data_IF_915642111947
#
_entry.id   IF_915642111947
#
_cell.length_a   1.000
_cell.length_b   1.000
_cell.length_c   1.000
_cell.angle_alpha   90.00
_cell.angle_beta   90.00
_cell.angle_gamma   90.00
#
_symmetry.space_group_name_H-M   'P 1'
#
loop_
_entity.id
_entity.type
_entity.pdbx_description
1 polymer ?
#
# COMPACT_ATOMS: atom_id res chain seq x y z
N UNK A 1 6.30 -24.15 -4.79
CA UNK A 1 6.62 -24.99 -3.33
C UNK A 1 7.94 -24.33 -3.66
N UNK A 2 8.00 -23.11 -1.95
CA UNK A 2 9.03 -22.72 -1.23
C UNK A 2 10.08 -23.26 -0.82
N UNK A 3 11.05 -22.84 -1.21
CA UNK A 3 12.61 -23.50 -0.82
C UNK A 3 13.10 -22.88 0.54
N UNK A 4 12.40 -23.46 1.72
CA UNK A 4 13.24 -23.09 2.96
C UNK A 4 11.97 -22.79 3.88
N UNK A 5 12.23 -22.93 5.13
CA UNK A 5 11.25 -22.88 6.28
C UNK A 5 10.31 -21.83 6.39
N UNK A 6 8.97 -21.29 6.52
CA UNK A 6 8.42 -20.46 7.05
C UNK A 6 7.88 -20.63 8.34
N UNK A 7 9.03 -18.92 9.02
CA UNK A 7 9.19 -18.80 10.00
C UNK A 7 7.42 -18.20 10.80
N UNK A 8 7.00 -19.19 11.68
CA UNK A 8 5.92 -18.82 12.94
C UNK A 8 5.40 -17.55 12.63
N UNK A 9 6.56 -16.71 12.91
CA UNK A 9 6.40 -14.82 13.46
C UNK A 9 7.46 -14.47 12.02
N UNK A 10 7.43 -15.04 10.76
CA UNK A 10 8.11 -14.03 9.63
C UNK A 10 9.82 -14.39 10.06
N UNK A 11 10.53 -13.98 10.85
CA UNK A 11 12.03 -13.41 11.29
C UNK A 11 12.58 -14.64 12.05
N UNK A 12 12.08 -15.14 12.30
CA UNK A 12 12.83 -16.20 13.43
C UNK A 12 12.43 -17.61 12.88
N UNK A 13 13.10 -18.40 12.12
CA UNK A 13 13.37 -19.80 12.04
C UNK A 13 14.25 -20.90 12.90
N UNK A 14 13.53 -21.48 13.49
CA UNK A 14 14.85 -22.73 13.97
C UNK A 14 14.52 -23.49 13.16
N UNK A 15 15.82 -24.25 12.50
CA UNK A 15 15.80 -24.92 11.09
C UNK A 15 15.34 -26.55 11.62
N UNK A 16 14.05 -26.88 10.80
CA UNK A 16 14.14 -28.21 10.02
C UNK A 16 13.05 -28.18 11.94
N UNK A 17 12.48 -27.46 12.52
CA UNK A 17 11.23 -27.48 13.61
C UNK A 17 10.29 -26.11 12.91
N UNK A 18 10.45 -25.21 12.56
CA UNK A 18 9.74 -23.68 11.98
C UNK A 18 9.16 -24.18 10.57
N UNK A 19 8.49 -25.19 10.42
CA UNK A 19 7.65 -24.96 8.90
C UNK A 19 6.46 -25.05 8.91
N UNK A 20 5.56 -24.39 8.17
CA UNK A 20 4.37 -24.04 7.74
C UNK A 20 4.50 -24.49 6.27
N UNK A 21 3.64 -25.73 5.62
CA UNK A 21 4.07 -25.80 4.70
C UNK A 21 2.70 -24.54 3.83
N UNK A 22 3.07 -23.58 3.43
CA UNK A 22 1.74 -23.15 2.30
C UNK A 22 2.32 -23.04 1.37
N UNK A 23 1.21 -23.45 0.96
CA UNK A 23 0.75 -23.52 -0.83
C UNK A 23 1.50 -22.35 -1.37
N UNK A 24 1.80 -22.01 -3.15
CA UNK A 24 2.15 -20.72 -3.69
C UNK A 24 1.70 -19.54 -3.42
N UNK A 25 0.09 -20.07 -2.86
CA UNK A 25 -0.49 -18.91 -2.93
C UNK A 25 -1.64 -18.25 -2.20
N UNK A 26 -0.85 -17.04 -0.96
CA UNK A 26 -1.33 -16.37 0.04
C UNK A 26 -2.09 -15.22 -0.50
N UNK A 27 -3.55 -15.24 0.20
CA UNK A 27 -4.28 -13.80 -0.59
C UNK A 27 -4.17 -13.03 1.21
N UNK A 28 -3.71 -11.66 1.44
CA UNK A 28 -4.17 -10.68 2.44
C UNK A 28 -4.46 -9.56 2.34
N UNK A 29 -5.40 -9.05 2.74
CA UNK A 29 -6.12 -8.23 2.59
C UNK A 29 -6.22 -7.45 4.70
N UNK A 30 -6.10 -6.19 4.82
CA UNK A 30 -6.00 -5.15 5.61
C UNK A 30 -7.52 -4.86 6.12
N UNK A 31 -8.37 -5.43 7.20
CA UNK A 31 -9.32 -4.77 7.72
C UNK A 31 -9.38 -3.41 8.13
N UNK A 32 -10.72 -2.78 8.40
CA UNK A 32 -10.53 -1.37 8.50
C UNK A 32 -10.08 -0.81 9.57
N UNK A 33 -9.50 -2.12 11.00
CA UNK A 33 -8.70 -1.55 12.15
C UNK A 33 -7.45 -1.80 11.68
N UNK A 34 -6.95 -2.02 10.42
CA UNK A 34 -5.49 -1.96 9.99
C UNK A 34 -5.47 -3.30 10.35
N UNK A 35 -5.57 -4.35 10.57
CA UNK A 35 -4.91 -5.57 11.09
C UNK A 35 -5.49 -6.49 9.35
N UNK A 36 -4.10 -7.47 9.30
CA UNK A 36 -4.09 -8.34 8.71
C UNK A 36 -4.60 -9.76 8.45
N UNK A 37 -5.27 -10.00 7.81
CA UNK A 37 -6.02 -11.42 7.32
C UNK A 37 -5.66 -12.16 6.82
N UNK A 38 -4.85 -13.58 6.41
CA UNK A 38 -4.24 -13.81 5.46
C UNK A 38 -4.71 -15.15 5.42
N UNK A 39 -5.45 -15.46 4.23
CA UNK A 39 -5.97 -16.96 3.75
C UNK A 39 -5.01 -17.55 2.75
N UNK A 40 -4.50 -19.09 3.32
CA UNK A 40 -3.83 -19.69 2.64
C UNK A 40 -3.92 -21.39 2.89
N UNK A 41 -3.82 -22.16 1.76
CA UNK A 41 -3.93 -23.30 1.33
C UNK A 41 -3.13 -24.39 2.35
N UNK A 42 -2.81 -25.02 3.06
CA UNK A 42 -2.80 -25.98 4.09
C UNK A 42 -2.37 -27.38 3.45
N UNK A 43 -1.32 -27.91 3.48
CA UNK A 43 -1.38 -29.26 3.49
C UNK A 43 -0.32 -30.09 4.42
N UNK A 44 -0.45 -29.85 5.38
CA UNK A 44 1.09 -30.39 7.19
C UNK A 44 0.35 -31.67 7.21
N UNK A 45 -1.43 -31.62 7.45
CA UNK A 45 -1.55 -32.68 7.35
C UNK A 45 -2.97 -33.26 7.10
N UNK A 46 -3.91 -32.29 6.37
CA UNK A 46 -4.89 -32.52 5.53
C UNK A 46 -5.43 -31.32 4.07
N UNK A 47 -5.00 -31.12 3.10
CA UNK A 47 -5.66 -30.30 1.88
C UNK A 47 -6.80 -29.46 2.57
N UNK A 48 -6.46 -28.17 2.75
CA UNK A 48 -7.78 -27.29 3.46
C UNK A 48 -6.86 -25.94 3.37
N UNK A 49 -7.79 -24.86 3.20
CA UNK A 49 -7.94 -23.56 3.24
C UNK A 49 -8.24 -23.19 4.88
N UNK A 50 -7.06 -22.22 5.29
CA UNK A 50 -6.90 -21.66 6.40
C UNK A 50 -6.57 -20.34 6.15
N UNK A 51 -7.24 -19.44 7.38
CA UNK A 51 -7.02 -18.32 7.55
C UNK A 51 -6.32 -17.87 9.20
N UNK A 52 -5.23 -16.68 8.77
CA UNK A 52 -4.91 -16.11 10.11
C UNK A 52 -4.95 -15.06 9.98
N UNK A 53 -5.34 -14.44 11.26
CA UNK A 53 -5.88 -13.05 11.62
C UNK A 53 -4.98 -12.00 12.25
N UNK A 54 -4.76 -11.34 12.70
CA UNK A 54 -3.91 -10.59 13.29
C UNK A 54 -4.71 -9.69 14.40
N UNK A 55 -4.05 -9.98 15.50
CA UNK A 55 -5.16 -10.00 16.79
C UNK A 55 -4.76 -8.73 17.54
N UNK A 56 -3.30 -8.64 17.59
CA UNK A 56 -2.81 -7.42 17.78
C UNK A 56 -1.44 -6.53 17.31
N UNK A 57 -0.92 -5.74 17.68
CA UNK A 57 -0.11 -4.98 16.75
C UNK A 57 -0.51 -4.40 15.36
N UNK A 58 -1.50 -4.74 15.31
CA UNK A 58 -2.20 -3.73 13.72
C UNK A 58 -1.26 -2.60 13.38
N UNK A 59 -1.27 -2.71 12.25
CA UNK A 59 -0.82 -0.91 11.40
C UNK A 59 -1.82 -0.22 12.35
N UNK A 60 -1.21 0.88 13.04
CA UNK A 60 -2.37 1.99 13.78
C UNK A 60 -3.43 2.55 12.63
N UNK A 61 -4.35 2.11 12.88
CA UNK A 61 -5.42 3.11 11.97
C UNK A 61 -4.49 4.15 12.29
N UNK A 62 -4.19 5.19 11.08
CA UNK A 62 -3.88 7.01 11.46
C UNK A 62 -5.11 7.37 11.50
N UNK A 63 -4.92 7.22 13.00
CA UNK A 63 -6.20 8.24 13.58
C UNK A 63 -5.15 9.13 14.51
N UNK A 64 -4.66 9.77 13.05
CA UNK A 64 -3.93 10.90 13.54
C UNK A 64 -5.34 12.63 14.56
N UNK A 65 -4.89 12.61 15.32
CA UNK A 65 -5.99 13.39 16.14
C UNK A 65 -5.26 14.57 16.15
N UNK A 66 -5.22 15.06 14.83
CA UNK A 66 -4.87 16.30 13.87
C UNK A 66 -4.81 16.16 12.52
N UNK A 67 -5.16 16.86 12.09
CA UNK A 67 -5.28 17.13 10.37
C UNK A 67 -3.79 17.40 10.26
N UNK A 68 -2.68 16.21 9.36
CA UNK A 68 -1.63 16.64 8.92
C UNK A 68 -1.64 16.72 7.56
N UNK A 69 -0.83 16.87 7.43
CA UNK A 69 0.01 17.93 6.13
C UNK A 69 0.72 16.43 5.44
N UNK A 70 -0.21 16.60 4.35
CA UNK A 70 0.49 15.45 3.24
C UNK A 70 0.16 15.28 1.42
N UNK A 71 1.06 16.24 1.28
CA UNK A 71 0.96 16.28 -0.21
C UNK A 71 2.12 15.54 -0.80
N UNK A 72 1.80 15.12 -2.28
CA UNK A 72 2.79 14.57 -2.67
C UNK A 72 2.49 15.19 -4.80
N UNK A 73 3.47 15.18 -5.50
CA UNK A 73 3.15 15.48 -6.66
C UNK A 73 4.78 15.15 -7.20
N UNK A 74 5.01 14.67 -8.70
CA UNK A 74 5.86 14.32 -9.21
C UNK A 74 5.65 12.99 -10.62
N UNK A 75 7.20 13.07 -10.95
CA UNK A 75 7.29 11.89 -12.10
C UNK A 75 7.77 11.00 -11.42
N UNK A 76 7.83 9.14 -11.41
CA UNK A 76 8.28 8.72 -11.29
C UNK A 76 8.77 7.45 -12.07
N UNK A 77 9.63 6.96 -11.72
CA UNK A 77 10.80 5.79 -12.73
C UNK A 77 10.07 4.55 -11.92
N UNK A 78 8.92 4.09 -12.84
CA UNK A 78 8.15 2.77 -12.08
C UNK A 78 9.06 1.88 -13.02
N UNK A 79 8.73 0.58 -12.47
CA UNK A 79 9.31 -1.26 -12.40
C UNK A 79 8.61 -1.26 -13.47
N UNK A 80 7.06 -0.88 -14.46
CA UNK A 80 5.97 -1.00 -14.98
C UNK A 80 5.94 -0.27 -16.30
N UNK A 81 6.31 1.08 -16.02
CA UNK A 81 6.57 2.14 -17.00
C UNK A 81 6.43 3.55 -16.43
N UNK A 82 7.33 4.51 -16.65
CA UNK A 82 7.32 5.67 -16.39
C UNK A 82 6.05 6.75 -16.15
N UNK A 83 5.68 6.99 -14.74
CA UNK A 83 4.15 7.72 -14.36
C UNK A 83 4.62 8.88 -13.77
N UNK A 84 3.34 9.25 -13.75
CA UNK A 84 2.83 10.10 -12.83
C UNK A 84 1.78 10.22 -11.36
N UNK A 85 2.24 10.76 -10.54
CA UNK A 85 1.13 11.40 -9.31
C UNK A 85 0.99 12.49 -8.50
N UNK A 86 -0.46 12.92 -8.51
CA UNK A 86 -0.48 13.81 -7.30
C UNK A 86 -1.41 13.17 -6.53
N UNK A 87 -1.25 13.78 -5.22
CA UNK A 87 -2.14 13.44 -3.80
C UNK A 87 -2.22 14.64 -2.75
N UNK A 88 -3.71 15.00 -2.46
CA UNK A 88 -3.58 15.70 -1.74
C UNK A 88 -4.32 14.90 -0.42
N UNK A 89 -3.68 15.10 0.83
CA UNK A 89 -4.42 14.50 1.80
C UNK A 89 -4.36 15.49 3.07
N UNK A 90 -4.51 16.48 3.28
CA UNK A 90 -4.33 17.85 4.25
C UNK A 90 -6.17 18.41 3.71
N UNK A 91 -7.07 18.15 3.24
CA UNK A 91 -8.26 18.64 3.77
C UNK A 91 -8.95 18.97 4.66
N UNK A 92 -8.64 18.21 5.85
CA UNK A 92 -9.28 19.16 6.92
C UNK A 92 -8.07 20.37 7.39
N UNK A 93 -7.21 21.01 6.73
CA UNK A 93 -6.16 21.78 7.07
C UNK A 93 -6.87 22.98 6.27
N UNK A 94 -7.08 22.65 4.84
CA UNK A 94 -7.45 23.41 3.78
C UNK A 94 -9.05 23.79 3.30
N UNK A 95 -9.74 22.81 3.81
CA UNK A 95 -11.21 22.85 3.45
C UNK A 95 -11.25 22.08 2.15
N UNK A 96 -10.11 21.57 1.79
CA UNK A 96 -10.81 21.03 0.37
C UNK A 96 -10.67 19.90 -0.07
N UNK A 97 -11.07 18.82 -1.01
CA UNK A 97 -11.40 17.31 -1.06
C UNK A 97 -10.27 16.35 -1.35
N UNK A 98 -10.04 15.92 -0.31
CA UNK A 98 -8.41 15.27 -0.43
C UNK A 98 -8.56 13.80 -2.02
N UNK A 99 -7.84 14.10 -2.42
CA UNK A 99 -7.32 13.53 -3.94
C UNK A 99 -6.57 12.37 -4.00
N UNK A 100 -6.46 11.83 -4.98
CA UNK A 100 -5.60 11.04 -5.73
C UNK A 100 -5.74 10.88 -6.85
N UNK A 101 -4.76 11.61 -8.00
CA UNK A 101 -4.56 11.67 -9.72
C UNK A 101 -3.04 11.31 -10.28
N UNK A 102 -3.45 10.84 -11.58
CA UNK A 102 -2.27 10.43 -12.19
C UNK A 102 -3.11 10.37 -13.46
N UNK A 103 -1.97 11.46 -14.78
CA UNK A 103 -2.35 11.73 -15.74
C UNK A 103 -1.77 10.50 -16.32
N UNK A 104 -1.23 9.63 -16.62
CA UNK A 104 -0.75 8.24 -16.68
C UNK A 104 0.11 7.74 -15.53
N UNK A 105 -0.55 6.80 -15.11
CA UNK A 105 0.04 5.38 -14.00
C UNK A 105 1.28 4.68 -14.51
N UNK A 106 2.03 4.74 -15.66
CA UNK A 106 2.63 3.72 -16.27
C UNK A 106 2.31 3.10 -17.45
N UNK A 107 0.47 2.74 -17.51
CA UNK A 107 0.36 2.04 -18.60
C UNK A 107 0.21 2.40 -19.55
N UNK A 108 0.23 4.17 -19.84
CA UNK A 108 -0.95 5.05 -20.42
C UNK A 108 -2.14 5.38 -20.34
N UNK A 109 -2.59 4.61 -18.97
CA UNK A 109 -3.88 5.54 -18.39
C UNK A 109 -3.74 6.26 -17.56
N UNK A 110 -4.81 7.12 -17.43
CA UNK A 110 -5.05 8.37 -16.47
C UNK A 110 -6.04 7.37 -15.04
N UNK A 111 -5.35 7.73 -13.97
CA UNK A 111 -6.36 7.61 -13.02
C UNK A 111 -7.01 8.94 -11.96
N UNK A 112 -8.06 8.72 -11.64
CA UNK A 112 -8.27 9.81 -10.86
C UNK A 112 -9.48 9.04 -9.83
N UNK A 113 -9.25 9.75 -8.46
CA UNK A 113 -9.69 9.14 -7.11
C UNK A 113 -11.30 9.91 -7.19
N UNK A 114 -12.36 9.50 -7.00
CA UNK A 114 -13.36 9.85 -6.65
C UNK A 114 -14.00 9.56 -5.03
N UNK A 115 -13.50 9.02 -4.57
CA UNK A 115 -13.86 8.88 -2.82
C UNK A 115 -12.34 8.79 -2.31
N UNK A 116 -12.15 9.06 -1.04
CA UNK A 116 -10.64 8.57 -0.45
C UNK A 116 -11.56 7.67 0.68
N UNK A 117 -11.41 6.78 1.08
CA UNK A 117 -11.98 6.19 2.28
C UNK A 117 -11.33 5.89 3.62
N UNK A 118 -9.65 5.82 3.44
CA UNK A 118 -8.72 6.24 4.37
C UNK A 118 -7.53 6.47 4.27
N UNK A 119 -6.71 7.78 5.30
CA UNK A 119 -5.58 7.69 5.16
C UNK A 119 -4.90 7.65 6.20
N UNK A 120 -4.21 6.92 6.22
CA UNK A 120 -2.82 6.37 7.52
C UNK A 120 -1.30 6.33 7.26
N UNK A 121 -0.88 7.54 7.84
CA UNK A 121 0.57 8.27 8.11
C UNK A 121 1.25 7.39 9.41
N UNK A 122 2.52 6.82 9.04
CA UNK A 122 3.60 6.37 10.05
C UNK A 122 4.63 7.55 9.60
N UNK A 123 4.68 7.87 10.92
CA UNK A 123 6.12 8.98 11.18
C UNK A 123 7.50 8.41 11.44
N UNK A 124 6.84 7.48 12.05
CA UNK A 124 8.82 6.27 12.15
C UNK A 124 9.29 6.00 10.78
N UNK A 125 8.27 5.65 9.56
CA UNK A 125 8.33 5.34 8.51
C UNK A 125 8.51 6.12 7.62
N UNK A 126 7.72 7.25 8.23
CA UNK A 126 8.28 8.59 7.29
C UNK A 126 6.75 8.52 5.56
N UNK A 127 6.14 7.18 6.03
CA UNK A 127 5.19 6.98 4.92
C UNK A 127 3.94 7.41 5.30
N UNK A 128 3.18 7.35 4.31
CA UNK A 128 1.32 7.77 3.96
C UNK A 128 0.83 6.27 2.77
N UNK A 129 -0.14 5.74 3.36
CA UNK A 129 -1.02 5.21 2.43
C UNK A 129 -2.66 5.66 2.39
N UNK A 130 -2.54 5.72 1.32
CA UNK A 130 -4.65 6.13 1.18
C UNK A 130 -4.71 5.09 0.15
N UNK A 131 -6.16 5.17 0.89
CA UNK A 131 -7.02 3.93 0.01
C UNK A 131 -8.47 4.59 -0.46
N UNK A 132 -8.96 3.78 -1.33
CA UNK A 132 -9.92 4.40 -1.66
C UNK A 132 -10.66 3.75 -3.25
N UNK A 133 -11.17 4.72 -3.70
CA UNK A 133 -11.77 4.23 -5.33
C UNK A 133 -11.56 5.55 -6.22
N UNK A 134 -11.69 4.77 -7.68
CA UNK A 134 -11.68 5.97 -8.35
C UNK A 134 -12.10 5.08 -10.08
N UNK A 135 -11.43 6.24 -11.01
CA UNK A 135 -11.61 5.17 -12.10
C UNK A 135 -10.32 5.32 -12.80
N UNK A 136 -9.76 4.50 -13.90
CA UNK A 136 -8.94 4.94 -14.53
C UNK A 136 -9.39 4.08 -16.29
N UNK A 137 -9.31 5.68 -17.20
CA UNK A 137 -9.58 5.53 -18.41
C UNK A 137 -11.13 5.97 -18.39
N UNK A 138 -12.37 5.83 -17.40
CA UNK A 138 -12.59 6.05 -17.06
C UNK A 138 -13.67 4.75 -16.69
N UNK A 139 -13.40 3.81 -15.93
CA UNK A 139 -13.74 2.42 -15.31
C UNK A 139 -13.08 2.37 -13.91
N UNK A 140 -14.30 2.24 -13.40
CA UNK A 140 -14.56 2.13 -11.44
C UNK A 140 -13.11 1.01 -11.27
N UNK A 141 -12.47 2.12 -10.00
CA UNK A 141 -11.61 0.78 -9.92
C UNK A 141 -11.20 1.21 -7.80
N UNK A 142 -10.86 -0.07 -6.94
CA UNK A 142 -9.96 0.36 -5.82
C UNK A 142 -8.75 0.70 -5.99
N UNK A 143 -8.32 1.57 -5.13
CA UNK A 143 -6.75 1.65 -5.34
C UNK A 143 -6.26 1.30 -3.95
N UNK A 144 -4.57 1.07 -4.38
CA UNK A 144 -3.97 1.64 -2.37
C UNK A 144 -3.03 2.12 -3.27
N UNK A 145 -2.47 3.60 -2.63
CA UNK A 145 -1.43 4.56 -3.16
C UNK A 145 -0.55 4.60 -1.69
N UNK A 146 1.05 4.08 -1.65
CA UNK A 146 1.76 3.97 -0.81
C UNK A 146 3.29 4.92 -0.98
N UNK A 147 3.12 6.17 -0.27
CA UNK A 147 4.55 7.57 -0.44
C UNK A 147 4.93 7.40 0.92
N UNK A 148 6.07 7.11 0.44
CA UNK A 148 7.56 7.80 1.30
C UNK A 148 7.86 8.88 0.88
N UNK A 149 8.20 9.78 1.89
CA UNK A 149 8.84 11.10 2.20
C UNK A 149 10.37 11.23 1.63
N UNK A 150 10.25 12.80 0.69
CA UNK A 150 11.04 13.33 0.27
C UNK A 150 11.49 13.40 1.47
N UNK A 151 13.52 13.48 1.23
CA UNK A 151 13.98 14.47 2.13
C UNK A 151 15.44 15.56 1.47
N UNK A 152 15.86 16.39 2.33
CA UNK A 152 16.70 17.12 0.99
C UNK A 152 18.34 16.34 0.42
N UNK A 153 18.19 15.13 0.97
CA UNK A 153 18.81 14.37 0.16
C UNK A 153 18.96 13.01 -0.33
N UNK A 154 17.74 12.41 -0.21
CA UNK A 154 17.28 11.33 -1.38
C UNK A 154 15.27 12.02 -1.70
N UNK A 155 15.33 11.12 -2.98
CA UNK A 155 14.34 11.30 -3.59
C UNK A 155 13.09 10.22 -2.87
N UNK A 156 11.56 10.54 -2.67
CA UNK A 156 10.46 9.93 -2.18
C UNK A 156 10.54 8.83 -3.06
N UNK A 157 9.66 7.47 -2.55
CA UNK A 157 8.85 6.57 -3.84
C UNK A 157 7.55 6.75 -3.38
N UNK A 158 6.94 6.13 -4.04
CA UNK A 158 5.28 5.87 -4.22
C UNK A 158 5.17 4.59 -5.19
N UNK A 159 4.33 3.90 -4.71
CA UNK A 159 3.54 2.64 -5.31
C UNK A 159 2.28 2.83 -5.10
N UNK A 160 1.48 1.96 -6.18
CA UNK A 160 0.47 1.70 -6.60
C UNK A 160 -0.10 0.68 -6.71
N UNK A 161 -1.19 0.36 -5.98
CA UNK A 161 -2.04 -1.39 -6.78
C UNK A 161 -3.61 -0.56 -6.54
N UNK A 162 -3.80 -1.22 -7.90
CA UNK A 162 -5.48 -1.08 -8.18
C UNK A 162 -5.87 -2.31 -8.41
N UNK A 163 -7.16 -2.81 -7.94
CA UNK A 163 -8.48 -3.54 -8.20
C UNK A 163 -8.25 -4.23 -9.58
N UNK A 164 -7.62 -4.15 -10.10
CA UNK A 164 -8.16 -4.63 -11.58
C UNK A 164 -6.72 -5.40 -12.05
N UNK A 165 -5.61 -5.34 -10.74
CA UNK A 165 -4.43 -6.21 -10.95
C UNK A 165 -3.15 -5.60 -11.47
N UNK A 166 -3.56 -4.35 -11.79
CA UNK A 166 -2.32 -3.17 -12.34
C UNK A 166 -1.68 -2.86 -10.77
N UNK A 167 -0.12 -2.81 -11.08
CA UNK A 167 0.59 -2.15 -10.05
C UNK A 167 1.94 -1.63 -11.01
N UNK A 168 2.09 -0.33 -10.15
CA UNK A 168 3.59 0.12 -10.44
C UNK A 168 4.39 0.63 -8.91
N UNK A 169 5.18 1.05 -9.39
CA UNK A 169 5.77 1.42 -7.72
C UNK A 169 7.32 1.94 -8.55
N UNK A 170 8.20 2.56 -7.96
CA UNK A 170 9.26 3.52 -8.29
C UNK A 170 9.85 4.25 -7.23
N UNK A 171 11.14 5.16 -7.39
CA UNK A 171 11.40 6.38 -7.03
C UNK A 171 10.70 7.54 -7.62
N UNK A 172 10.71 8.88 -7.62
CA UNK A 172 11.04 9.97 -7.94
C UNK A 172 11.78 10.11 -9.07
N UNK A 173 11.83 10.64 -10.20
CA UNK A 173 12.53 11.41 -11.13
C UNK A 173 12.60 12.89 -10.99
N UNK A 174 11.31 13.15 -10.63
CA UNK A 174 10.81 14.99 -10.32
C UNK A 174 10.23 15.46 -9.18
N UNK A 175 9.84 16.51 -8.69
CA UNK A 175 9.14 17.04 -7.61
C UNK A 175 9.21 16.05 -6.43
N UNK A 176 7.93 16.25 -5.24
CA UNK A 176 8.48 15.64 -3.42
C UNK A 176 7.21 15.56 -3.27
N UNK A 177 7.03 14.68 -1.94
CA UNK A 177 6.52 14.24 -0.95
C UNK A 177 6.90 14.77 0.09
N UNK A 178 5.65 15.33 0.87
CA UNK A 178 5.80 16.16 1.97
C UNK A 178 4.85 15.44 3.22
N UNK A 179 5.38 15.11 4.38
CA UNK A 179 4.65 14.41 5.36
C UNK A 179 4.80 14.94 6.49
N UNK A 180 3.81 15.95 7.41
CA UNK A 180 3.80 16.56 8.49
C UNK A 180 3.02 16.60 9.61
#
# INVERSE_FOLDING_TARGET
MHIGDICNLGIACIPGISNRNLLDFIQETLDPQGCAHIAYADDNTVNKLRAANQTSGCFPKGGGTGCHEGDGGGNFKGDRGDGDFAFDSDGCIDGDQDRVDSQNRGDGKDFHSTRIDSIAIDSLGNTLTIQGVGTTAGVPVAFILVAVESTAVTLGTVSYTFSDGYTNAGPLLTGSILLH
#
